data_IF_657309073817
#
_entry.id   IF_657309073817
#
_cell.length_a   1.000
_cell.length_b   1.000
_cell.length_c   1.000
_cell.angle_alpha   90.00
_cell.angle_beta   90.00
_cell.angle_gamma   90.00
#
_symmetry.space_group_name_H-M   'P 1'
#
loop_
_entity.id
_entity.type
_entity.pdbx_description
1 polymer ?
#
# COMPACT_ATOMS: atom_id res chain seq x y z
N UNK A 1 17.57 17.89 -14.16
CA UNK A 1 16.26 17.83 -12.89
C UNK A 1 15.05 17.78 -14.26
N UNK A 2 14.27 16.77 -13.93
CA UNK A 2 13.32 16.62 -14.47
C UNK A 2 12.38 17.68 -14.49
N UNK A 3 11.10 17.83 -15.28
CA UNK A 3 10.09 19.19 -15.75
C UNK A 3 9.05 19.56 -14.41
N UNK A 4 9.09 18.21 -13.97
CA UNK A 4 8.12 17.61 -12.27
C UNK A 4 8.64 18.23 -11.94
N UNK A 5 9.67 18.57 -11.18
CA UNK A 5 10.75 19.39 -9.59
C UNK A 5 10.89 20.37 -9.96
N UNK A 6 10.11 21.29 -11.38
CA UNK A 6 10.30 22.69 -11.18
C UNK A 6 8.74 23.14 -10.75
N UNK A 7 8.25 21.99 -10.75
CA UNK A 7 6.16 22.53 -10.36
C UNK A 7 6.34 22.05 -9.07
N UNK A 8 6.75 21.49 -8.11
CA UNK A 8 6.46 20.73 -6.97
C UNK A 8 7.25 22.90 -6.31
N UNK A 9 6.26 23.20 -5.30
CA UNK A 9 6.31 24.13 -4.53
C UNK A 9 6.78 24.02 -3.54
N UNK A 10 5.65 23.40 -2.95
CA UNK A 10 5.20 23.08 -1.34
C UNK A 10 5.76 22.06 -0.87
N UNK A 11 6.24 21.28 0.05
CA UNK A 11 6.69 20.04 0.39
C UNK A 11 6.55 20.82 2.44
N UNK A 12 6.36 19.38 3.15
CA UNK A 12 6.47 19.38 4.27
C UNK A 12 7.56 18.46 4.48
N UNK A 13 8.16 18.28 6.05
CA UNK A 13 9.02 17.41 6.37
C UNK A 13 8.19 16.39 7.55
N UNK A 14 8.57 15.36 7.25
CA UNK A 14 7.91 13.97 8.16
C UNK A 14 8.96 13.14 8.18
N UNK A 15 8.92 12.08 9.30
CA UNK A 15 9.52 11.02 9.55
C UNK A 15 8.79 9.83 8.81
N UNK A 16 9.85 9.07 8.21
CA UNK A 16 9.45 8.08 7.17
C UNK A 16 10.56 6.81 8.29
N UNK A 17 9.64 5.62 8.00
CA UNK A 17 9.90 4.36 8.91
C UNK A 17 10.53 3.62 7.86
N UNK A 18 12.19 3.89 7.27
CA UNK A 18 12.30 2.55 6.39
C UNK A 18 12.78 1.61 7.45
N UNK A 19 13.55 1.09 6.33
CA UNK A 19 14.17 -0.38 7.17
C UNK A 19 15.25 -0.68 7.11
N UNK A 20 16.03 -1.56 8.33
CA UNK A 20 17.82 -1.26 8.33
C UNK A 20 17.48 -3.12 7.51
N UNK A 21 18.70 -2.95 6.60
CA UNK A 21 19.21 -3.67 5.76
C UNK A 21 20.37 -4.69 6.64
N UNK A 22 20.05 -5.52 7.36
CA UNK A 22 21.17 -6.47 8.52
C UNK A 22 21.69 -7.31 7.61
N UNK A 23 21.57 -7.61 6.25
CA UNK A 23 21.82 -8.95 5.38
C UNK A 23 20.92 -10.42 6.06
N UNK A 24 20.39 -10.19 6.65
CA UNK A 24 19.33 -11.13 7.26
C UNK A 24 18.16 -11.12 6.44
N UNK A 25 17.30 -12.61 5.98
CA UNK A 25 15.70 -12.39 6.15
C UNK A 25 15.01 -12.04 7.05
N UNK A 26 14.02 -10.74 6.91
CA UNK A 26 13.48 -9.61 8.10
C UNK A 26 11.96 -10.76 7.70
N UNK A 27 11.49 -10.93 8.60
CA UNK A 27 9.86 -11.26 9.12
C UNK A 27 9.30 -10.58 10.09
N UNK A 28 7.70 -10.31 9.49
CA UNK A 28 6.89 -9.92 10.65
C UNK A 28 5.78 -11.40 10.63
N UNK A 29 6.16 -11.61 12.45
CA UNK A 29 4.87 -12.51 13.03
C UNK A 29 3.81 -11.76 13.47
N UNK A 30 2.63 -12.62 12.99
CA UNK A 30 1.19 -12.20 13.06
C UNK A 30 0.80 -13.34 14.42
N UNK A 31 2.00 -13.99 15.18
CA UNK A 31 1.45 -14.54 15.80
C UNK A 31 3.08 -14.66 16.76
N UNK A 32 3.00 -15.08 18.43
CA UNK A 32 4.09 -15.46 19.33
C UNK A 32 4.61 -16.35 18.54
N UNK A 33 5.90 -16.41 18.47
CA UNK A 33 6.31 -17.41 17.70
C UNK A 33 7.13 -18.00 18.75
N UNK A 34 7.87 -19.57 18.14
CA UNK A 34 8.16 -20.25 19.71
C UNK A 34 9.51 -19.65 20.05
N UNK A 35 9.90 -19.55 21.36
CA UNK A 35 11.16 -19.26 21.87
C UNK A 35 12.17 -19.69 21.21
N UNK A 36 12.58 -20.32 20.83
CA UNK A 36 13.82 -21.33 19.96
C UNK A 36 13.95 -20.48 18.61
N UNK A 37 12.42 -20.12 18.06
CA UNK A 37 12.53 -19.37 16.41
C UNK A 37 13.85 -18.59 16.22
N UNK A 38 14.86 -18.20 15.61
CA UNK A 38 15.51 -17.17 14.98
C UNK A 38 14.96 -16.05 14.58
N UNK A 39 14.60 -15.14 15.71
CA UNK A 39 13.75 -14.32 14.70
C UNK A 39 14.28 -13.16 14.35
N UNK A 40 14.69 -12.95 13.23
CA UNK A 40 14.91 -11.33 12.75
C UNK A 40 13.78 -10.48 12.43
N UNK A 41 13.58 -9.72 13.03
CA UNK A 41 12.19 -8.53 12.80
C UNK A 41 12.79 -7.58 11.67
N UNK A 42 12.62 -7.14 10.95
CA UNK A 42 12.82 -5.94 10.39
C UNK A 42 12.96 -4.61 11.07
N UNK A 43 14.58 -4.23 11.26
CA UNK A 43 14.94 -3.02 12.18
C UNK A 43 14.12 -2.12 11.61
N UNK A 44 14.11 -0.93 12.54
CA UNK A 44 13.44 0.23 11.59
C UNK A 44 14.41 1.36 11.85
N UNK A 45 14.22 2.18 10.64
CA UNK A 45 15.45 3.54 10.45
C UNK A 45 14.76 4.88 10.04
N UNK A 46 14.56 5.22 10.85
CA UNK A 46 13.41 6.51 10.97
C UNK A 46 14.24 7.36 10.23
N UNK A 47 13.78 7.93 8.85
CA UNK A 47 14.50 9.49 7.97
C UNK A 47 13.53 10.87 8.48
N UNK A 48 13.92 11.49 8.20
CA UNK A 48 13.46 12.64 8.07
C UNK A 48 13.80 13.34 6.21
N UNK A 49 12.11 13.07 5.44
CA UNK A 49 12.18 13.34 4.23
C UNK A 49 11.34 14.42 4.36
N UNK A 50 11.71 14.98 2.86
CA UNK A 50 10.70 16.30 2.33
C UNK A 50 9.62 15.28 1.46
N UNK A 51 8.29 15.95 1.77
CA UNK A 51 7.09 15.01 1.08
C UNK A 51 6.42 16.20 0.29
N UNK A 52 6.50 15.75 -1.07
CA UNK A 52 5.86 17.11 -1.87
C UNK A 52 4.24 17.65 -2.04
N UNK A 53 3.75 18.40 -1.99
CA UNK A 53 2.21 18.36 -2.33
C UNK A 53 2.14 18.14 -4.04
N UNK A 54 1.25 16.94 -4.38
CA UNK A 54 1.34 16.69 -5.52
C UNK A 54 0.33 17.24 -6.33
N UNK A 55 -0.90 18.07 -5.86
CA UNK A 55 -1.91 18.58 -6.44
C UNK A 55 -1.75 19.33 -7.46
N UNK A 56 -0.32 19.90 -7.84
CA UNK A 56 -0.14 21.22 -8.66
C UNK A 56 0.03 19.77 -10.14
N UNK A 57 0.53 18.64 -9.57
CA UNK A 57 0.84 17.40 -10.62
C UNK A 57 -0.17 16.13 -10.96
N UNK A 58 -0.95 16.49 -10.45
CA UNK A 58 -2.64 15.87 -10.48
C UNK A 58 -2.82 15.25 -11.91
N UNK A 59 -2.74 15.97 -12.81
CA UNK A 59 -3.01 15.62 -14.03
C UNK A 59 -2.10 14.91 -14.77
N UNK A 60 -0.94 14.73 -14.21
CA UNK A 60 0.40 14.44 -15.02
C UNK A 60 0.80 13.04 -14.29
N UNK A 61 0.38 12.72 -13.22
CA UNK A 61 0.97 11.36 -12.59
C UNK A 61 0.49 10.34 -13.24
N UNK A 62 0.57 9.10 -13.12
CA UNK A 62 0.21 8.10 -14.07
C UNK A 62 0.34 6.86 -13.13
N UNK A 63 -0.58 6.14 -12.65
CA UNK A 63 -0.11 4.65 -12.19
C UNK A 63 0.96 3.75 -12.93
N UNK A 64 0.89 3.93 -13.71
CA UNK A 64 2.18 3.03 -14.74
C UNK A 64 3.84 3.78 -14.70
N UNK A 65 3.77 4.85 -14.67
CA UNK A 65 4.95 5.81 -14.44
C UNK A 65 5.55 5.95 -13.35
N UNK A 66 4.51 6.57 -11.83
CA UNK A 66 5.03 7.51 -11.19
C UNK A 66 4.59 6.52 -9.43
N UNK A 67 3.70 5.25 -10.34
CA UNK A 67 3.19 3.93 -9.44
C UNK A 67 1.99 4.63 -8.95
N UNK A 68 1.14 5.76 -8.93
CA UNK A 68 0.20 6.09 -8.06
C UNK A 68 -0.51 7.24 -9.38
N UNK A 69 -1.55 7.34 -9.04
CA UNK A 69 -2.45 8.81 -9.73
C UNK A 69 -3.94 9.37 -8.78
N UNK A 70 -4.25 10.25 -8.83
CA UNK A 70 -5.64 10.76 -8.21
C UNK A 70 -6.38 10.68 -9.13
N UNK A 71 -7.72 10.79 -8.62
CA UNK A 71 -8.93 10.49 -9.70
C UNK A 71 -10.29 10.79 -8.79
N UNK A 72 -10.85 11.44 -9.39
CA UNK A 72 -11.98 11.53 -8.58
C UNK A 72 -13.08 10.42 -9.02
N UNK A 73 -13.78 9.88 -7.63
CA UNK A 73 -14.61 9.11 -7.58
C UNK A 73 -15.72 9.66 -6.71
N UNK A 74 -17.01 9.52 -7.41
CA UNK A 74 -17.84 10.01 -6.26
C UNK A 74 -18.63 8.59 -6.53
N UNK A 75 -18.99 8.85 -4.53
CA UNK A 75 -19.52 7.60 -4.68
C UNK A 75 -21.26 7.85 -3.55
N UNK A 76 -22.04 7.75 -3.41
CA UNK A 76 -23.42 7.27 -2.75
C UNK A 76 -23.21 6.53 -1.42
N UNK A 77 -22.31 5.77 -1.44
CA UNK A 77 -22.50 5.04 -0.65
C UNK A 77 -22.16 4.95 0.59
N UNK A 78 -22.71 4.79 1.62
CA UNK A 78 -22.57 5.34 3.48
C UNK A 78 -22.61 3.99 4.23
N UNK A 79 -22.57 3.14 4.04
CA UNK A 79 -22.65 1.59 4.87
C UNK A 79 -21.52 0.97 4.85
N UNK A 80 -20.51 1.92 5.43
CA UNK A 80 -19.18 1.70 5.72
C UNK A 80 -18.59 0.56 6.86
N UNK A 81 -19.20 0.76 7.88
CA UNK A 81 -19.51 -0.39 9.12
C UNK A 81 -20.12 -1.61 9.04
N UNK A 82 -20.64 -2.19 7.86
CA UNK A 82 -21.20 -3.06 7.19
C UNK A 82 -20.40 -3.92 5.96
N UNK A 83 -19.23 -5.20 6.53
CA UNK A 83 -18.93 -5.78 5.04
C UNK A 83 -19.60 -6.09 4.42
N UNK A 84 -20.48 -7.17 4.27
CA UNK A 84 -21.69 -7.48 3.74
C UNK A 84 -22.20 -6.00 2.78
N UNK A 85 -22.50 -5.01 3.17
CA UNK A 85 -22.98 -4.08 2.46
C UNK A 85 -21.98 -3.07 1.49
N UNK A 86 -20.88 -2.71 1.72
CA UNK A 86 -19.38 -2.53 1.22
C UNK A 86 -18.98 -4.05 -0.17
N UNK A 87 -19.69 -5.26 0.22
CA UNK A 87 -18.93 -6.00 -1.03
C UNK A 87 -19.86 -5.89 -1.64
N UNK A 88 -21.26 -5.81 -1.49
CA UNK A 88 -22.33 -5.96 -2.22
C UNK A 88 -23.10 -4.74 -2.90
N UNK A 89 -22.73 -3.74 -2.16
CA UNK A 89 -22.41 -2.34 -2.78
C UNK A 89 -21.62 -1.35 -3.44
N UNK A 90 -20.67 -1.51 -2.52
CA UNK A 90 -19.21 -0.63 -2.95
C UNK A 90 -18.45 -1.39 -3.66
N UNK A 91 -18.35 -2.64 -4.22
CA UNK A 91 -16.68 -3.28 -4.44
C UNK A 91 -17.86 -3.07 -5.86
N UNK A 92 -18.72 -3.09 -6.49
CA UNK A 92 -19.16 -2.89 -7.72
C UNK A 92 -18.65 -1.34 -8.33
N UNK A 93 -18.92 -0.27 -7.85
CA UNK A 93 -18.33 1.06 -7.60
C UNK A 93 -16.80 0.71 -8.25
N UNK A 94 -16.09 0.13 -7.21
CA UNK A 94 -14.57 0.02 -7.20
C UNK A 94 -14.24 -0.65 -8.36
N UNK A 95 -14.86 -1.79 -8.95
CA UNK A 95 -14.59 -2.25 -10.12
C UNK A 95 -14.66 -1.73 -10.83
N UNK A 96 -15.61 -0.53 -11.66
CA UNK A 96 -16.07 0.02 -12.72
C UNK A 96 -15.20 1.06 -12.59
N UNK A 97 -14.92 2.02 -11.43
CA UNK A 97 -14.03 2.92 -11.41
C UNK A 97 -12.64 2.22 -11.94
N UNK A 98 -11.65 1.28 -11.55
CA UNK A 98 -10.59 0.35 -11.58
C UNK A 98 -10.50 0.10 -13.20
N UNK A 99 -11.61 -0.52 -14.22
CA UNK A 99 -11.65 -0.50 -14.93
C UNK A 99 -11.57 0.72 -15.54
N UNK A 100 -12.31 2.04 -15.50
CA UNK A 100 -12.51 3.16 -16.19
C UNK A 100 -11.10 3.56 -16.33
N UNK A 101 -10.10 3.38 -15.29
CA UNK A 101 -8.55 4.39 -15.10
C UNK A 101 -7.85 3.52 -15.37
N UNK A 102 -7.46 2.35 -15.71
CA UNK A 102 -6.86 1.25 -16.31
C UNK A 102 -6.69 0.78 -17.71
N UNK A 103 -8.31 0.67 -17.92
CA UNK A 103 -8.70 -0.41 -19.24
C UNK A 103 -8.56 -1.37 -19.19
N UNK A 104 -8.61 -2.36 -17.64
CA UNK A 104 -8.85 -3.94 -17.49
C UNK A 104 -10.00 -4.35 -17.54
N UNK A 105 -9.96 -5.18 -18.45
CA UNK A 105 -11.27 -6.68 -18.86
C UNK A 105 -11.46 -7.02 -17.83
N UNK A 106 -11.42 -7.06 -17.11
CA UNK A 106 -11.60 -7.87 -15.51
C UNK A 106 -10.94 -7.30 -14.64
N UNK A 107 -11.39 -6.83 -13.03
CA UNK A 107 -11.23 -6.26 -12.00
C UNK A 107 -12.28 -7.55 -11.06
N UNK A 108 -10.88 -8.06 -10.18
CA UNK A 108 -11.73 -8.40 -8.66
C UNK A 108 -10.95 -7.56 -7.52
N UNK A 109 -12.33 -7.54 -6.71
CA UNK A 109 -12.04 -6.61 -5.36
C UNK A 109 -12.06 -7.93 -4.64
N UNK A 110 -10.57 -8.12 -3.89
CA UNK A 110 -10.53 -9.79 -2.86
C UNK A 110 -10.52 -9.10 -1.56
N UNK A 111 -10.10 -7.63 -1.22
CA UNK A 111 -10.03 -7.49 0.30
C UNK A 111 -10.26 -5.84 0.39
N UNK A 112 -10.44 -5.84 1.53
CA UNK A 112 -10.59 -4.06 2.03
C UNK A 112 -10.13 -4.39 3.36
N UNK A 113 -9.59 -2.61 3.70
CA UNK A 113 -8.91 -2.46 4.95
C UNK A 113 -9.57 -1.01 5.27
N UNK A 114 -10.91 -0.91 6.46
CA UNK A 114 -10.58 0.79 6.81
C UNK A 114 -9.74 1.59 7.70
N UNK A 115 -9.17 2.13 7.51
CA UNK A 115 -7.98 2.99 8.02
C UNK A 115 -8.85 3.95 9.24
N UNK A 116 -8.50 3.68 10.81
CA UNK A 116 -9.45 4.65 11.79
C UNK A 116 -7.97 5.17 12.52
N UNK A 117 -8.10 6.17 13.48
CA UNK A 117 -7.30 6.89 14.15
C UNK A 117 -7.29 6.11 15.17
N UNK A 118 -6.61 5.53 16.05
CA UNK A 118 -6.54 4.72 17.29
C UNK A 118 -5.63 5.75 18.32
N UNK A 119 -5.55 5.29 19.30
CA UNK A 119 -4.51 5.88 20.51
C UNK A 119 -3.28 5.49 20.41
N UNK A 120 -2.29 6.49 20.14
CA UNK A 120 -1.27 6.64 20.13
C UNK A 120 -0.04 5.00 20.97
N UNK A 121 -0.98 4.87 21.75
CA UNK A 121 -0.07 3.60 22.53
C UNK A 121 -0.22 2.13 21.13
N UNK A 122 -1.39 2.23 20.34
CA UNK A 122 -1.85 1.32 19.82
C UNK A 122 -0.74 1.19 18.04
N UNK A 123 -0.36 2.21 18.30
CA UNK A 123 0.33 2.70 16.47
C UNK A 123 1.97 1.76 16.58
N UNK A 124 2.49 1.12 17.16
CA UNK A 124 3.89 0.63 17.55
C UNK A 124 3.81 -0.51 17.28
N UNK A 125 4.31 -0.70 16.22
CA UNK A 125 4.97 -2.19 15.53
C UNK A 125 6.40 -3.01 16.34
N UNK A 126 6.29 -2.82 17.82
CA UNK A 126 7.49 -2.92 18.15
C UNK A 126 7.24 -4.17 19.64
N UNK A 127 6.47 -4.29 19.99
CA UNK A 127 5.50 -5.67 20.18
C UNK A 127 4.99 -6.83 19.78
N UNK A 128 5.39 -8.28 19.32
CA UNK A 128 4.29 -8.40 19.13
C UNK A 128 3.30 -8.58 20.09
N UNK A 129 1.88 -8.19 19.72
CA UNK A 129 0.65 -7.95 21.21
C UNK A 129 0.63 -9.61 21.47
N UNK A 130 0.88 -9.80 22.73
CA UNK A 130 -0.01 -10.73 23.42
C UNK A 130 -1.23 -11.31 23.03
N UNK A 131 -2.03 -10.38 22.77
CA UNK A 131 -3.66 -10.01 22.51
C UNK A 131 -4.09 -9.65 20.85
N UNK A 132 -3.92 -10.83 20.33
CA UNK A 132 -4.36 -11.16 18.94
C UNK A 132 -5.34 -11.58 19.30
N UNK A 133 -6.55 -10.70 19.78
CA UNK A 133 -7.87 -11.52 19.49
C UNK A 133 -8.32 -11.17 17.50
N UNK A 134 -8.85 -12.17 17.20
CA UNK A 134 -9.18 -12.41 16.22
C UNK A 134 -10.05 -11.45 15.66
N UNK A 135 -9.24 -9.88 15.16
CA UNK A 135 -10.16 -8.74 15.03
C UNK A 135 -11.30 -9.05 13.72
N UNK A 136 -12.49 -9.81 14.13
CA UNK A 136 -13.30 -9.63 12.87
C UNK A 136 -13.47 -8.21 12.74
N UNK A 137 -13.23 -7.45 12.63
CA UNK A 137 -13.21 -5.95 12.28
C UNK A 137 -12.22 -5.53 11.48
N UNK A 138 -12.79 -4.99 10.60
CA UNK A 138 -11.70 -4.89 9.02
C UNK A 138 -11.39 -3.15 9.44
N UNK A 139 -11.22 -2.75 10.45
CA UNK A 139 -10.85 -1.89 10.68
C UNK A 139 -9.20 -2.21 11.47
N UNK A 140 -8.29 -1.25 11.13
CA UNK A 140 -7.00 -1.26 11.11
C UNK A 140 -6.09 -0.11 11.48
N UNK A 141 -5.47 0.49 12.64
CA UNK A 141 -4.43 1.85 12.42
C UNK A 141 -3.84 1.71 10.94
N UNK A 142 -3.41 2.61 10.93
CA UNK A 142 -2.53 3.30 9.77
C UNK A 142 -1.09 2.30 9.98
N UNK A 143 -0.35 2.08 8.54
CA UNK A 143 0.48 1.40 8.82
C UNK A 143 1.73 2.25 8.68
N UNK A 144 2.89 2.82 9.30
CA UNK A 144 3.70 3.60 9.96
C UNK A 144 5.19 3.49 9.03
N UNK A 145 5.31 1.93 8.12
CA UNK A 145 5.94 1.97 7.66
C UNK A 145 6.04 2.16 6.09
N UNK A 146 7.55 2.09 5.25
CA UNK A 146 7.68 2.04 4.10
C UNK A 146 7.85 0.49 3.40
N UNK A 147 6.76 0.41 2.68
CA UNK A 147 6.44 -0.96 2.05
C UNK A 147 5.38 -0.89 0.21
N UNK A 148 5.65 -1.93 0.31
CA UNK A 148 5.00 -2.72 -0.82
C UNK A 148 4.11 -3.84 -0.75
N UNK A 149 2.80 -3.88 -1.19
CA UNK A 149 1.86 -5.16 -0.48
C UNK A 149 2.64 -6.55 -1.44
N UNK A 150 2.98 -6.21 -2.09
CA UNK A 150 3.28 -7.70 -3.29
C UNK A 150 5.03 -7.81 -3.83
N UNK A 151 5.39 -8.76 -3.40
CA UNK A 151 6.49 -8.75 -4.45
C UNK A 151 6.54 -9.55 -5.91
N UNK A 152 7.52 -10.20 -6.49
CA UNK A 152 7.22 -10.58 -7.71
C UNK A 152 7.03 -12.21 -7.65
N UNK A 153 7.50 -12.68 -6.24
CA UNK A 153 6.72 -14.28 -5.84
C UNK A 153 5.43 -13.82 -5.35
N UNK A 154 5.10 -13.28 -4.52
CA UNK A 154 3.81 -12.78 -3.90
C UNK A 154 2.12 -12.73 -4.47
N UNK A 155 2.91 -11.73 -5.70
CA UNK A 155 1.44 -11.46 -6.82
C UNK A 155 1.40 -12.37 -7.49
N UNK A 156 1.84 -13.10 -8.32
CA UNK A 156 1.27 -14.74 -8.69
C UNK A 156 0.65 -15.43 -7.74
N UNK A 157 1.53 -15.78 -6.79
CA UNK A 157 0.91 -16.43 -6.06
C UNK A 157 -0.49 -15.96 -4.97
N UNK A 158 -0.69 -14.72 -4.94
CA UNK A 158 -2.12 -13.82 -4.23
C UNK A 158 -3.06 -14.45 -5.82
N UNK A 159 -2.63 -14.59 -7.11
CA UNK A 159 -4.08 -14.59 -7.55
C UNK A 159 -3.87 -16.08 -8.23
N UNK A 160 -3.28 -16.85 -7.33
CA UNK A 160 -3.91 -18.44 -7.14
C UNK A 160 -4.56 -18.80 -6.55
N UNK A 161 -4.21 -18.10 -4.87
CA UNK A 161 -5.18 -17.89 -3.62
C UNK A 161 -6.17 -17.36 -4.23
N UNK A 162 -6.73 -16.45 -4.46
CA UNK A 162 -7.85 -15.93 -4.93
C UNK A 162 -8.77 -16.38 -6.70
N UNK A 163 -8.70 -16.90 -7.53
CA UNK A 163 -8.86 -17.29 -8.54
C UNK A 163 -8.00 -19.04 -8.96
N UNK A 164 -8.07 -20.04 -7.86
CA UNK A 164 -7.22 -20.89 -8.25
C UNK A 164 -7.53 -21.75 -9.83
N UNK A 165 -8.68 -21.91 -10.11
CA UNK A 165 -9.68 -22.66 -11.25
C UNK A 165 -8.53 -21.93 -12.67
N UNK A 166 -8.31 -20.64 -12.79
CA UNK A 166 -8.18 -20.01 -13.80
C UNK A 166 -6.99 -19.17 -13.95
N UNK A 167 -6.35 -19.83 -13.00
CA UNK A 167 -4.51 -18.53 -12.34
C UNK A 167 -3.93 -18.77 -13.25
N UNK A 168 -3.45 -20.35 -13.86
CA UNK A 168 -2.39 -20.22 -14.85
C UNK A 168 -3.01 -19.46 -15.91
N UNK A 169 -4.18 -19.39 -16.30
CA UNK A 169 -4.67 -18.61 -17.65
C UNK A 169 -4.54 -17.39 -17.53
N UNK A 170 -5.14 -16.84 -16.37
CA UNK A 170 -4.57 -15.43 -16.17
C UNK A 170 -3.11 -15.29 -15.93
N UNK A 171 -2.23 -15.64 -15.02
CA UNK A 171 -0.68 -15.84 -15.51
C UNK A 171 -0.02 -15.50 -16.77
N UNK A 172 -0.60 -16.15 -17.52
CA UNK A 172 -0.17 -15.42 -18.86
C UNK A 172 -0.48 -14.41 -19.64
N UNK A 173 -1.25 -13.28 -18.74
CA UNK A 173 -1.69 -12.49 -19.26
C UNK A 173 -1.24 -11.07 -18.63
N UNK A 174 -1.06 -10.07 -18.90
CA UNK A 174 -0.45 -8.62 -17.79
C UNK A 174 -1.72 -8.65 -16.30
N UNK A 175 -1.26 -8.92 -15.35
CA UNK A 175 -2.11 -8.83 -14.24
C UNK A 175 -1.35 -8.02 -13.12
N UNK A 176 -2.24 -7.07 -12.48
CA UNK A 176 -1.65 -5.75 -11.65
C UNK A 176 -2.41 -5.89 -10.34
N UNK A 177 -2.10 -5.45 -9.12
CA UNK A 177 -2.69 -5.20 -8.37
C UNK A 177 -2.94 -3.68 -8.51
N UNK A 178 -3.44 -3.23 -8.01
CA UNK A 178 -4.04 -1.76 -7.25
C UNK A 178 -4.65 -1.82 -5.91
N UNK A 179 -4.33 -0.97 -5.08
CA UNK A 179 -5.22 -0.05 -3.95
C UNK A 179 -5.97 0.51 -4.20
N UNK A 180 -7.06 1.01 -3.78
CA UNK A 180 -8.05 2.17 -4.20
C UNK A 180 -8.05 2.31 -2.88
N UNK A 181 -7.24 3.63 -2.32
CA UNK A 181 -7.72 4.83 -1.08
C UNK A 181 -8.15 5.41 -1.20
N UNK A 182 -9.24 5.83 0.07
CA UNK A 182 -10.13 6.88 -1.32
C UNK A 182 -10.74 7.45 0.95
N UNK A 183 -10.69 8.91 1.25
CA UNK A 183 -11.46 9.49 2.17
C UNK A 183 -12.86 8.74 2.38
N UNK A 184 -13.58 8.52 3.42
CA UNK A 184 -14.61 7.65 3.44
C UNK A 184 -15.72 8.94 3.85
N UNK A 185 -15.43 9.86 5.15
CA UNK A 185 -16.09 10.55 5.91
C UNK A 185 -16.40 12.50 5.44
N UNK A 186 -14.32 12.45 5.89
CA UNK A 186 -14.58 13.95 5.48
C UNK A 186 -12.90 14.42 4.54
N UNK A 187 -12.30 15.17 4.42
CA UNK A 187 -10.82 15.73 4.32
C UNK A 187 -9.85 15.23 5.13
N UNK A 188 -8.97 14.58 4.61
CA UNK A 188 -7.72 13.77 5.25
C UNK A 188 -7.21 15.12 5.83
N UNK A 189 -7.02 15.58 7.36
CA UNK A 189 -6.29 16.10 7.78
C UNK A 189 -4.91 15.53 8.52
N UNK A 190 -5.07 14.39 8.89
CA UNK A 190 -4.21 13.69 9.84
C UNK A 190 -3.33 12.18 9.30
N UNK A 191 -2.71 12.04 8.89
CA UNK A 191 -1.54 10.70 8.50
C UNK A 191 -2.24 10.67 6.91
N UNK A 192 -2.30 11.72 5.69
CA UNK A 192 -2.38 11.28 4.70
C UNK A 192 -1.18 10.69 4.05
N UNK A 193 -1.87 9.41 3.15
CA UNK A 193 -1.00 9.11 2.40
C UNK A 193 -0.14 9.13 1.74
N UNK A 194 1.10 8.66 2.12
CA UNK A 194 2.28 9.26 0.99
C UNK A 194 3.02 8.36 -0.03
N UNK A 195 3.07 8.79 -0.94
CA UNK A 195 3.33 7.67 -2.36
C UNK A 195 5.56 8.08 -2.53
N UNK A 196 5.97 6.71 -2.86
CA UNK A 196 7.12 7.33 -3.41
C UNK A 196 7.08 7.47 -4.96
N UNK A 197 7.62 8.40 -5.60
CA UNK A 197 7.56 8.49 -6.94
C UNK A 197 8.32 7.07 -7.73
N UNK A 198 8.06 6.50 -8.18
CA UNK A 198 8.25 5.26 -8.84
C UNK A 198 9.95 4.73 -9.46
N UNK A 199 9.99 6.23 -10.05
CA UNK A 199 10.95 6.39 -11.21
C UNK A 199 12.20 6.73 -9.92
N UNK A 200 12.17 7.26 -9.11
CA UNK A 200 13.32 7.44 -8.00
C UNK A 200 13.97 6.24 -7.19
N UNK A 201 13.11 5.22 -6.89
CA UNK A 201 13.75 4.09 -6.43
C UNK A 201 14.34 3.23 -7.13
N UNK A 202 15.01 2.21 -6.54
CA UNK A 202 15.75 1.04 -7.35
C UNK A 202 15.60 -0.15 -7.08
N UNK A 203 16.23 -0.92 -7.50
CA UNK A 203 15.78 -2.34 -7.16
C UNK A 203 16.47 -3.40 -5.64
N UNK A 204 17.58 -2.36 -5.71
CA UNK A 204 18.34 -2.53 -4.43
C UNK A 204 17.69 -2.48 -3.37
N UNK A 205 17.02 -1.11 -3.33
CA UNK A 205 16.15 -0.39 -2.23
C UNK A 205 15.22 -1.19 -1.85
N UNK A 206 14.98 -2.33 -2.23
CA UNK A 206 13.87 -3.47 -2.54
C UNK A 206 13.96 -4.51 -1.29
N UNK A 207 13.93 -4.68 -0.15
CA UNK A 207 14.39 -5.84 0.98
C UNK A 207 12.86 -6.89 1.18
N UNK A 208 12.94 -7.71 1.06
CA UNK A 208 11.85 -8.81 1.33
C UNK A 208 11.52 -9.30 2.62
N UNK A 209 10.58 -9.17 2.61
CA UNK A 209 9.87 -9.43 4.01
C UNK A 209 9.19 -10.14 4.21
N UNK A 210 9.25 -11.29 4.94
CA UNK A 210 8.38 -12.44 5.12
C UNK A 210 7.15 -12.03 6.20
N UNK A 211 5.72 -12.31 5.84
CA UNK A 211 4.57 -12.22 6.65
C UNK A 211 4.00 -13.27 7.02
N UNK A 212 4.52 -13.67 8.72
CA UNK A 212 4.25 -15.02 9.15
C UNK A 212 3.14 -15.05 9.53
N UNK A 213 1.89 -15.85 9.44
CA UNK A 213 1.10 -16.17 9.83
C UNK A 213 0.48 -17.38 10.57
N UNK A 214 0.26 -17.99 11.46
CA UNK A 214 -0.16 -19.28 11.75
C UNK A 214 -0.21 -20.77 10.34
N UNK A 215 -0.79 -20.52 9.73
CA UNK A 215 -1.01 -21.75 8.80
C UNK A 215 -1.01 -20.88 7.42
N UNK A 216 0.08 -19.99 6.63
CA UNK A 216 0.45 -19.74 5.99
C UNK A 216 1.57 -18.48 6.22
N UNK A 217 2.76 -18.09 5.06
CA UNK A 217 3.09 -16.99 4.88
C UNK A 217 2.89 -15.91 3.36
N UNK A 218 3.05 -15.11 4.05
CA UNK A 218 2.72 -13.32 3.07
C UNK A 218 4.56 -13.69 2.47
N UNK A 219 4.52 -12.58 1.77
CA UNK A 219 5.65 -12.01 1.44
C UNK A 219 5.44 -10.51 0.95
N UNK A 220 5.99 -9.73 1.22
CA UNK A 220 5.77 -8.06 0.79
C UNK A 220 7.33 -7.26 0.72
N UNK A 221 7.75 -6.14 0.35
CA UNK A 221 8.50 -5.47 0.34
C UNK A 221 8.98 -4.54 1.33
N UNK A 222 9.61 -4.02 2.28
CA UNK A 222 10.08 -3.08 2.75
C UNK A 222 11.34 -2.96 2.33
N UNK A 223 11.62 -1.07 2.27
CA UNK A 223 12.61 -0.51 1.92
C UNK A 223 13.65 0.20 2.49
N UNK A 224 14.58 -0.01 2.43
CA UNK A 224 16.12 0.96 2.79
C UNK A 224 15.68 2.49 2.33
N UNK A 225 16.27 2.83 3.05
CA UNK A 225 16.55 4.02 2.74
C UNK A 225 17.27 5.13 1.64
N UNK A 226 16.86 5.79 0.65
CA UNK A 226 17.75 6.35 -0.17
C UNK A 226 17.31 7.60 -0.29
N UNK A 227 18.71 8.75 -0.27
CA UNK A 227 17.72 10.44 -0.53
C UNK A 227 17.60 10.74 -1.80
N UNK A 228 17.33 9.62 -2.94
CA UNK A 228 17.05 9.65 -3.97
C UNK A 228 15.26 9.83 -4.30
N UNK A 229 14.63 9.15 -3.25
CA UNK A 229 13.10 8.83 -3.18
C UNK A 229 12.54 10.03 -3.21
N UNK A 230 11.84 10.43 -3.67
CA UNK A 230 10.77 11.40 -4.23
C UNK A 230 9.55 11.27 -3.36
N UNK A 231 9.30 11.87 -2.37
CA UNK A 231 7.83 11.70 -2.02
C UNK A 231 6.56 13.00 -2.52
N UNK A 232 5.42 11.98 -2.40
CA UNK A 232 4.74 12.51 -2.56
C UNK A 232 3.32 12.51 -1.86
N UNK A 233 2.19 13.45 -1.69
CA UNK A 233 1.09 13.54 -1.16
C UNK A 233 0.08 14.14 -1.52
N UNK A 234 -1.07 14.34 -1.23
CA UNK A 234 -2.26 14.99 -1.67
C UNK A 234 -2.64 15.40 -0.28
N UNK A 235 -2.56 16.52 0.40
CA UNK A 235 -3.17 17.14 1.53
C UNK A 235 -4.59 17.53 1.15
N UNK A 236 -5.01 17.45 2.36
CA UNK A 236 -7.08 17.97 2.57
C UNK A 236 -7.43 16.97 1.30
N UNK A 237 -7.09 15.81 1.03
CA UNK A 237 -7.75 14.72 -0.31
C UNK A 237 -9.21 14.68 0.90
N UNK A 238 -10.31 15.11 -0.79
CA UNK A 238 -11.60 15.11 -0.03
C UNK A 238 -12.19 13.58 -0.42
N UNK A 239 -13.48 13.07 0.12
CA UNK A 239 -14.10 12.38 -0.14
C UNK A 239 -14.65 11.57 -1.53
N UNK A 240 -14.55 12.78 -2.52
CA UNK A 240 -15.08 12.95 -3.89
C UNK A 240 -13.46 12.23 -4.76
N UNK A 241 -12.42 12.29 -3.63
CA UNK A 241 -11.17 11.76 -4.93
C UNK A 241 -10.97 10.66 -4.30
N UNK A 242 -9.99 9.15 -4.76
CA UNK A 242 -9.25 8.16 -4.62
C UNK A 242 -7.87 8.21 -5.14
N UNK A 243 -7.38 7.50 -4.61
CA UNK A 243 -6.03 7.45 -5.11
C UNK A 243 -6.02 6.11 -5.71
N UNK A 244 -5.17 5.99 -6.79
CA UNK A 244 -5.34 4.61 -7.37
C UNK A 244 -3.88 4.17 -7.20
N UNK A 245 -3.25 3.25 -6.50
CA UNK A 245 -2.06 2.72 -6.17
C UNK A 245 -1.46 1.39 -7.15
N UNK A 246 -0.53 1.76 -7.90
CA UNK A 246 -0.40 0.09 -8.13
C UNK A 246 0.71 -0.31 -7.37
N UNK A 247 0.52 -1.73 -6.83
CA UNK A 247 1.69 -2.77 -5.87
C UNK A 247 2.10 -3.61 -6.53
N UNK A 248 1.59 -4.21 -7.68
CA UNK A 248 2.05 -5.11 -8.38
C UNK A 248 1.66 -4.98 -9.47
N UNK A 249 2.77 -5.41 -10.71
CA UNK A 249 2.43 -5.26 -11.88
C UNK A 249 3.30 -6.69 -12.47
N UNK A 250 2.66 -7.51 -13.54
CA UNK A 250 3.41 -8.49 -13.77
C UNK A 250 4.94 -8.38 -15.09
N UNK A 251 4.51 -7.40 -15.53
CA UNK A 251 5.01 -6.40 -17.11
C UNK A 251 6.04 -5.53 -16.13
N UNK A 252 6.19 -5.75 -14.74
CA UNK A 252 6.84 -4.64 -14.64
C UNK A 252 8.08 -5.60 -12.75
N UNK A 253 9.63 -5.36 -13.27
CA UNK A 253 10.44 -6.02 -12.48
C UNK A 253 10.41 -5.77 -10.91
N UNK A 254 10.31 -4.26 -10.92
CA UNK A 254 10.14 -3.44 -9.78
C UNK A 254 8.66 -3.13 -9.18
N UNK A 255 8.86 -3.54 -7.95
CA UNK A 255 7.28 -3.33 -6.98
C UNK A 255 7.09 -1.77 -7.00
N UNK A 256 5.91 -1.20 -6.75
CA UNK A 256 5.34 0.00 -6.21
C UNK A 256 5.27 0.43 -4.76
N UNK A 257 6.02 1.17 -4.50
CA UNK A 257 5.98 1.63 -3.07
C UNK A 257 4.95 2.81 -2.32
N UNK A 258 4.76 2.81 -1.19
CA UNK A 258 3.67 4.14 -0.45
C UNK A 258 3.80 3.27 0.85
N UNK A 259 3.54 4.60 1.96
CA UNK A 259 3.05 4.60 3.22
C UNK A 259 2.14 5.39 3.84
#
# INVERSE_FOLDING_TARGET
MSMALKTLQKAVSATMNYTVDNGRPAAYYFYEPDPNDELNPAGTDPQEVKIWNAWPLRDDLSADREGFELQDFESSFQAFDDDAQIKHGFYPEVVDFVKQHTGAKRVEVFDHTIRRRQPAEQMVFSKPSTEFKQQTSVQRPAVLLVHSDYTVKSGPQRVKDIVPSEADALLNRRVAFFNVWKPLYQAVHELPLAMIDAQTHQADDLICMALKYRERSGEIYVMRYSPAHRWMYFPQMEKHHALLLKTYDSEEEIGRVHV
#
